data_IF_311055967953
#
_entry.id   IF_311055967953
#
_cell.length_a   1.000
_cell.length_b   1.000
_cell.length_c   1.000
_cell.angle_alpha   90.00
_cell.angle_beta   90.00
_cell.angle_gamma   90.00
#
_symmetry.space_group_name_H-M   'P 1'
#
loop_
_entity.id
_entity.type
_entity.pdbx_description
1 polymer ?
#
# COMPACT_ATOMS: atom_id res chain seq x y z
N UNK A 1 25.83 -24.77 1.23
CA UNK A 1 24.12 -24.53 2.09
C UNK A 1 24.34 -23.14 1.92
N UNK A 2 24.06 -22.98 0.71
CA UNK A 2 23.85 -20.61 1.57
C UNK A 2 22.59 -20.29 1.67
N UNK A 3 22.16 -20.06 2.70
CA UNK A 3 21.23 -19.16 3.51
C UNK A 3 20.65 -18.65 2.34
N UNK A 4 19.58 -18.76 1.74
CA UNK A 4 18.32 -17.85 1.16
C UNK A 4 17.32 -17.20 2.17
N UNK A 5 18.16 -16.07 3.03
CA UNK A 5 17.87 -15.52 3.66
C UNK A 5 16.33 -14.51 2.62
N UNK A 6 15.18 -13.97 3.25
CA UNK A 6 14.81 -12.73 3.03
C UNK A 6 13.04 -13.15 1.59
N UNK A 7 12.40 -13.94 2.20
CA UNK A 7 11.02 -13.55 1.66
C UNK A 7 10.17 -12.49 2.57
N UNK A 8 10.59 -12.01 3.33
CA UNK A 8 9.78 -10.58 3.47
C UNK A 8 9.02 -9.86 2.96
N UNK A 9 8.02 -10.43 2.12
CA UNK A 9 6.44 -9.41 1.55
C UNK A 9 5.61 -9.26 2.86
N UNK A 10 5.61 -8.15 2.96
CA UNK A 10 4.96 -7.63 3.93
C UNK A 10 3.70 -7.08 2.99
N UNK A 11 2.62 -8.38 3.51
CA UNK A 11 1.16 -8.34 3.22
C UNK A 11 0.27 -7.06 3.32
N UNK A 12 0.78 -5.92 3.70
CA UNK A 12 0.07 -5.19 4.51
C UNK A 12 0.17 -3.74 3.74
N UNK A 13 -0.77 -2.82 4.37
CA UNK A 13 -1.29 -1.47 3.89
C UNK A 13 -0.15 -0.43 4.03
N UNK A 14 0.76 0.25 3.18
CA UNK A 14 2.33 0.88 3.36
C UNK A 14 1.70 2.55 4.11
N UNK A 15 2.12 2.73 4.72
CA UNK A 15 2.08 4.03 5.44
C UNK A 15 2.88 4.98 4.89
N UNK A 16 2.73 6.05 4.21
CA UNK A 16 4.06 6.84 3.46
C UNK A 16 3.07 8.78 3.71
N UNK A 17 4.17 9.44 3.79
CA UNK A 17 3.70 10.99 3.76
C UNK A 17 3.17 11.50 2.33
N UNK A 18 3.52 10.78 1.45
CA UNK A 18 3.01 10.94 -0.02
C UNK A 18 1.86 9.83 -0.57
N UNK A 19 0.45 10.20 -1.09
CA UNK A 19 -0.54 8.73 -1.47
C UNK A 19 -0.81 9.27 -2.77
N UNK A 20 0.23 8.60 -3.93
CA UNK A 20 -0.44 8.42 -5.27
C UNK A 20 -1.21 7.30 -5.35
N UNK A 21 -2.20 7.72 -6.46
CA UNK A 21 -2.41 6.47 -7.53
C UNK A 21 -1.26 5.61 -8.22
N UNK A 22 -1.57 4.40 -8.15
CA UNK A 22 -0.33 3.44 -9.02
C UNK A 22 -0.81 3.20 -10.39
N UNK A 23 -2.54 2.87 -10.44
CA UNK A 23 -3.00 1.71 -10.89
C UNK A 23 -4.86 2.34 -11.27
N UNK A 24 -4.82 2.51 -12.26
CA UNK A 24 -6.09 2.38 -12.54
C UNK A 24 -7.37 1.84 -11.68
N UNK A 25 -7.61 1.00 -11.06
CA UNK A 25 -8.32 0.50 -9.94
C UNK A 25 -7.88 1.01 -8.19
N UNK A 26 -7.19 1.99 -8.59
CA UNK A 26 -6.94 2.43 -7.41
C UNK A 26 -7.80 3.99 -7.23
N UNK A 27 -7.83 3.57 -5.88
CA UNK A 27 -9.04 4.79 -5.36
C UNK A 27 -8.16 5.56 -4.21
N UNK A 28 -8.56 6.91 -4.31
CA UNK A 28 -8.22 7.87 -2.89
C UNK A 28 -9.71 7.93 -2.36
N UNK A 29 -9.51 7.63 -0.89
CA UNK A 29 -10.34 7.75 0.18
C UNK A 29 -9.79 8.44 1.29
N UNK A 30 -11.17 9.47 1.90
CA UNK A 30 -10.68 9.84 2.99
C UNK A 30 -11.54 9.62 4.07
N UNK A 31 -10.97 8.99 5.37
CA UNK A 31 -11.35 8.44 6.35
C UNK A 31 -10.37 8.93 7.51
N UNK A 32 -11.68 8.95 8.87
CA UNK A 32 -10.68 9.75 10.04
C UNK A 32 -10.08 11.22 9.80
N UNK A 33 -10.36 11.87 9.01
CA UNK A 33 -9.56 12.68 8.38
C UNK A 33 -7.85 12.26 7.95
N UNK A 34 -7.76 11.23 7.13
CA UNK A 34 -6.44 10.84 6.69
C UNK A 34 -6.88 10.42 5.16
N UNK A 35 -5.63 10.81 4.63
CA UNK A 35 -6.23 9.72 3.18
C UNK A 35 -5.28 8.54 2.79
N UNK A 36 -6.24 8.23 2.15
CA UNK A 36 -6.01 6.32 1.84
C UNK A 36 -6.08 6.08 0.26
N UNK A 37 -5.35 5.27 0.30
CA UNK A 37 -5.05 4.42 -1.51
C UNK A 37 -5.73 3.38 -1.46
N UNK A 38 -7.02 2.51 -1.79
CA UNK A 38 -7.74 1.31 -1.81
C UNK A 38 -7.14 1.26 -2.67
N UNK A 39 -7.08 -0.28 -3.39
CA UNK A 39 -6.97 -1.37 -5.22
C UNK A 39 -7.74 -2.38 -4.41
N UNK A 40 -8.63 -2.67 -5.33
CA UNK A 40 -9.36 -3.71 -5.17
C UNK A 40 -8.19 -4.89 -6.02
N UNK A 41 -7.54 -4.48 -7.12
CA UNK A 41 -7.01 -5.52 -8.02
C UNK A 41 -5.29 -5.95 -7.17
N UNK A 42 -4.82 -5.07 -6.92
CA UNK A 42 -3.87 -4.94 -6.02
C UNK A 42 -3.08 -4.77 -4.40
N UNK A 43 -3.12 -5.87 -3.52
CA UNK A 43 -3.27 -5.42 -2.21
C UNK A 43 -1.90 -4.60 -2.14
N UNK A 44 -0.47 -4.59 -2.45
CA UNK A 44 0.66 -3.68 -3.01
C UNK A 44 0.28 -2.71 -2.83
N UNK A 45 -0.41 -1.47 -3.41
CA UNK A 45 -0.86 -0.56 -3.90
C UNK A 45 -1.32 0.18 -2.38
N UNK A 46 -2.20 -0.60 -1.74
CA UNK A 46 -2.95 -0.24 -0.41
C UNK A 46 -2.03 1.23 0.18
N UNK A 47 -2.23 2.24 0.48
CA UNK A 47 -1.72 3.19 1.20
C UNK A 47 -2.52 4.03 2.28
N UNK A 48 -1.21 4.44 3.47
CA UNK A 48 -2.32 5.10 4.11
C UNK A 48 -1.08 6.81 3.88
N UNK A 49 -2.14 7.84 3.68
CA UNK A 49 -1.41 8.95 4.50
C UNK A 49 -1.24 9.45 5.87
N UNK A 50 0.44 9.76 6.32
CA UNK A 50 0.69 9.58 6.97
C UNK A 50 1.06 8.65 8.16
#
# INVERSE_FOLDING_TARGET
>A
MEASTAFGAARGMKVRASVKKICEGCSSVKRRGRVFIICSKNQKHKQRQG
#
